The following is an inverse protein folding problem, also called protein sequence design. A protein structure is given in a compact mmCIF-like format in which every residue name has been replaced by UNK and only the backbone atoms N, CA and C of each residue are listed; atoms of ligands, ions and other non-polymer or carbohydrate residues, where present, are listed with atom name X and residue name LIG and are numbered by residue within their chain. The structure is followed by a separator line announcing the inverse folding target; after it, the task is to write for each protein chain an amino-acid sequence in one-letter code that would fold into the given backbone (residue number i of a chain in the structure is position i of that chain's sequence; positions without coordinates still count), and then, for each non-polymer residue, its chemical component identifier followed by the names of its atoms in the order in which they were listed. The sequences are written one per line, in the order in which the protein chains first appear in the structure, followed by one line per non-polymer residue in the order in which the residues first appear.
data_IF_914683847726
#
_entry.id   IF_914683847726
#
_cell.length_a   1.000
_cell.length_b   1.000
_cell.length_c   1.000
_cell.angle_alpha   90.00
_cell.angle_beta   90.00
_cell.angle_gamma   90.00
#
_symmetry.space_group_name_H-M   'P 1'
#
loop_
_entity.id
_entity.type
_entity.pdbx_description
1 polymer ?
#
# COMPACT_ATOMS: atom_id res chain seq x y z
N UNK A 1 6.25 -34.06 18.69
CA UNK A 1 7.19 -33.00 17.87
C UNK A 1 5.84 -32.12 17.49
N UNK A 2 6.35 -30.82 17.04
CA UNK A 2 4.90 -30.09 16.55
C UNK A 2 5.40 -29.81 15.14
N UNK A 3 4.95 -30.29 13.92
CA UNK A 3 4.50 -30.38 12.40
C UNK A 3 3.76 -28.93 12.04
N UNK A 4 4.52 -28.28 11.14
CA UNK A 4 3.87 -27.22 10.07
C UNK A 4 3.68 -25.87 11.25
N UNK A 5 5.08 -25.80 11.22
CA UNK A 5 4.74 -24.83 12.69
C UNK A 5 5.45 -23.34 11.37
N UNK A 6 4.35 -22.32 11.29
CA UNK A 6 4.40 -21.33 10.60
C UNK A 6 5.86 -20.71 10.57
N UNK A 7 6.38 -20.03 9.89
CA UNK A 7 7.60 -19.29 9.62
C UNK A 7 7.26 -17.41 9.62
N UNK A 8 7.84 -16.71 9.56
CA UNK A 8 7.90 -15.32 9.38
C UNK A 8 7.39 -14.76 8.06
N UNK A 9 7.67 -15.43 6.99
CA UNK A 9 7.24 -14.90 5.81
C UNK A 9 5.81 -15.83 5.62
N UNK A 10 5.31 -16.63 6.06
CA UNK A 10 3.80 -17.19 6.26
C UNK A 10 3.08 -15.93 6.33
N UNK A 11 3.22 -15.64 7.08
CA UNK A 11 2.24 -14.54 8.07
C UNK A 11 2.81 -12.92 7.52
N UNK A 12 4.16 -12.61 6.78
CA UNK A 12 4.38 -11.15 6.14
C UNK A 12 3.48 -11.55 4.61
N UNK A 13 3.38 -12.77 4.15
CA UNK A 13 3.02 -12.79 3.05
C UNK A 13 1.35 -12.37 2.76
N UNK A 14 0.52 -13.35 3.72
CA UNK A 14 -0.80 -13.42 4.30
C UNK A 14 -1.43 -11.54 4.94
N UNK A 15 -0.32 -11.04 5.34
CA UNK A 15 -0.65 -9.94 6.18
C UNK A 15 -0.48 -8.82 4.81
N UNK A 16 0.58 -8.80 3.78
CA UNK A 16 0.88 -7.94 2.50
C UNK A 16 -0.37 -7.95 1.73
N UNK A 17 -1.21 -9.48 1.63
CA UNK A 17 -2.34 -9.50 0.75
C UNK A 17 -3.28 -9.49 1.42
N UNK A 18 -3.52 -9.59 2.34
CA UNK A 18 -4.75 -8.71 3.23
C UNK A 18 -4.52 -6.80 3.05
N UNK A 19 -3.47 -6.33 3.08
CA UNK A 19 -3.58 -4.92 3.06
C UNK A 19 -3.62 -4.88 1.65
N UNK A 20 -3.23 -5.19 0.49
CA UNK A 20 -3.81 -5.24 -1.15
C UNK A 20 -4.73 -5.43 -1.14
N UNK A 21 -6.02 -6.61 -0.75
CA UNK A 21 -7.06 -6.56 -0.81
C UNK A 21 -8.13 -4.93 0.06
N UNK A 22 -7.73 -4.87 1.34
CA UNK A 22 -7.83 -3.98 1.51
C UNK A 22 -7.65 -1.87 0.92
N UNK A 23 -6.27 -1.99 0.32
CA UNK A 23 -6.19 -1.06 -0.76
C UNK A 23 -6.89 -1.03 -1.93
N UNK A 24 -7.26 -2.06 -2.64
CA UNK A 24 -8.40 -2.98 -4.11
C UNK A 24 -9.36 -2.37 -3.91
N UNK A 25 -9.68 -2.36 -2.63
CA UNK A 25 -11.33 -2.01 -2.28
C UNK A 25 -11.57 -0.76 -1.88
N UNK A 26 -10.73 0.01 -1.25
CA UNK A 26 -10.58 1.68 -1.22
C UNK A 26 -10.24 1.99 -2.97
N UNK A 27 -9.04 1.86 -3.66
CA UNK A 27 -8.45 2.52 -4.77
C UNK A 27 -9.67 2.06 -5.98
N UNK A 28 -10.52 1.17 -5.92
CA UNK A 28 -11.52 1.42 -7.22
C UNK A 28 -13.02 2.32 -6.83
N UNK A 29 -13.19 2.45 -5.41
CA UNK A 29 -14.39 3.30 -4.93
C UNK A 29 -13.91 4.92 -5.74
N UNK A 30 -12.59 5.30 -5.08
CA UNK A 30 -12.00 6.50 -5.64
C UNK A 30 -11.20 6.55 -7.20
N UNK A 31 -11.23 5.43 -7.70
CA UNK A 31 -11.13 5.02 -9.20
C UNK A 31 -12.22 5.74 -10.13
N UNK A 32 -13.42 5.09 -9.87
CA UNK A 32 -14.68 5.12 -9.95
C UNK A 32 -15.07 6.50 -10.27
N UNK A 33 -14.96 7.24 -8.63
CA UNK A 33 -15.32 8.52 -8.70
C UNK A 33 -14.46 9.60 -9.87
N UNK A 34 -12.99 9.23 -10.23
CA UNK A 34 -12.10 9.79 -10.99
C UNK A 34 -12.70 9.65 -12.22
N UNK A 35 -12.78 8.29 -12.46
CA UNK A 35 -13.01 8.47 -13.81
C UNK A 35 -15.25 8.43 -14.15
N UNK A 36 -16.01 8.94 -13.37
CA UNK A 36 -16.76 9.67 -13.30
C UNK A 36 -16.81 11.20 -13.65
N UNK A 37 -15.76 12.02 -12.47
CA UNK A 37 -15.23 12.89 -13.46
C UNK A 37 -14.75 13.48 -14.46
N UNK A 38 -14.08 12.61 -15.10
CA UNK A 38 -14.18 12.19 -16.12
C UNK A 38 -15.01 12.34 -17.49
N UNK A 39 -15.72 12.03 -17.20
CA UNK A 39 -16.71 11.64 -17.63
C UNK A 39 -17.85 13.32 -17.35
N UNK A 40 -17.59 14.36 -17.03
CA UNK A 40 -18.49 15.15 -16.41
C UNK A 40 -19.53 15.38 -15.29
N UNK A 41 -19.26 14.11 -14.59
CA UNK A 41 -20.06 14.39 -13.30
C UNK A 41 -19.22 15.26 -12.39
N UNK A 42 -19.99 15.84 -12.20
CA UNK A 42 -19.20 16.93 -11.09
C UNK A 42 -18.61 15.92 -9.81
N UNK A 43 -17.76 15.73 -9.49
CA UNK A 43 -17.46 15.12 -8.29
C UNK A 43 -17.60 16.17 -6.55
N UNK A 44 -17.76 17.18 -7.03
CA UNK A 44 -17.68 18.07 -5.81
C UNK A 44 -19.48 18.05 -5.38
N UNK A 45 -20.16 17.63 -6.07
CA UNK A 45 -21.85 17.13 -5.84
C UNK A 45 -22.16 16.17 -5.72
N UNK A 46 -20.82 15.09 -5.52
CA UNK A 46 -21.06 13.57 -5.32
C UNK A 46 -22.31 13.46 -3.86
N UNK A 47 -23.00 12.89 -3.74
CA UNK A 47 -23.88 13.38 -2.92
C UNK A 47 -23.56 12.22 -1.62
N UNK A 48 -23.57 12.60 -0.15
CA UNK A 48 -23.61 11.84 0.52
C UNK A 48 -23.82 9.97 0.41
N UNK A 49 -25.24 10.63 -0.34
CA UNK A 49 -25.36 8.64 -0.41
C UNK A 49 -24.78 7.73 -1.54
N UNK A 50 -23.42 8.23 -1.80
CA UNK A 50 -22.07 7.06 -2.56
C UNK A 50 -21.67 7.42 -1.43
N UNK A 51 -21.36 7.84 -0.55
CA UNK A 51 -20.29 7.45 0.64
C UNK A 51 -21.43 6.62 1.44
N UNK A 52 -22.63 7.16 1.93
CA UNK A 52 -23.41 6.20 2.67
C UNK A 52 -23.24 4.57 2.24
N UNK A 53 -23.59 4.75 0.46
CA UNK A 53 -23.96 3.17 -0.02
C UNK A 53 -22.21 2.46 0.05
N UNK A 54 -21.00 3.13 -0.07
CA UNK A 54 -19.68 2.89 0.46
C UNK A 54 -19.60 2.35 1.60
N UNK A 55 -20.52 2.87 2.63
CA UNK A 55 -19.82 2.29 4.05
C UNK A 55 -19.42 1.41 4.33
N UNK A 56 -20.29 0.40 3.93
CA UNK A 56 -19.73 -1.31 4.03
C UNK A 56 -18.31 -1.42 3.52
N UNK A 57 -18.05 -1.30 2.57
CA UNK A 57 -16.85 -1.36 1.79
C UNK A 57 -15.47 -0.72 2.81
N UNK A 58 -16.10 0.29 3.13
CA UNK A 58 -15.35 0.91 3.98
C UNK A 58 -14.73 0.27 5.10
N UNK A 59 -15.90 -0.08 6.13
CA UNK A 59 -15.77 -0.82 7.30
C UNK A 59 -14.94 -1.95 7.17
N UNK A 60 -15.62 -2.73 6.12
CA UNK A 60 -14.90 -3.94 5.22
C UNK A 60 -13.38 -3.90 5.37
N UNK A 61 -12.93 -2.87 4.76
CA UNK A 61 -11.47 -2.47 4.32
C UNK A 61 -10.75 -2.15 5.25
N UNK A 62 -11.45 -1.44 6.45
CA UNK A 62 -10.37 -1.17 7.67
C UNK A 62 -10.42 -2.38 8.71
N UNK A 63 -11.57 -3.09 8.88
CA UNK A 63 -11.17 -4.52 9.33
C UNK A 63 -10.32 -5.50 8.69
N UNK A 64 -10.33 -5.71 7.11
CA UNK A 64 -9.07 -5.81 6.73
C UNK A 64 -7.80 -5.28 6.81
N UNK A 65 -7.45 -4.21 6.55
CA UNK A 65 -6.73 -3.61 7.54
C UNK A 65 -5.99 -4.14 8.72
N UNK A 66 -6.67 -4.06 9.52
CA UNK A 66 -6.46 -4.24 11.08
C UNK A 66 -5.88 -5.75 11.34
N UNK A 67 -6.75 -6.72 10.32
CA UNK A 67 -6.46 -7.99 10.09
C UNK A 67 -4.97 -8.32 9.82
N UNK A 68 -4.92 -7.62 8.54
CA UNK A 68 -3.21 -8.02 7.91
C UNK A 68 -2.16 -7.41 8.95
N UNK A 69 -2.86 -6.24 9.48
CA UNK A 69 -1.28 -5.73 10.49
C UNK A 69 -1.42 -6.56 11.45
N UNK A 70 -2.19 -7.20 12.17
CA UNK A 70 -2.21 -8.47 12.93
C UNK A 70 -1.18 -9.36 12.61
N UNK A 71 -1.46 -9.61 11.21
CA UNK A 71 -0.43 -10.68 10.63
C UNK A 71 0.75 -10.72 10.45
N UNK A 72 0.93 -8.99 10.12
CA UNK A 72 2.42 -8.68 9.87
C UNK A 72 3.18 -8.62 11.58
N UNK A 73 2.27 -8.06 12.63
CA UNK A 73 3.03 -7.98 13.69
C UNK A 73 3.62 -9.55 13.86
N UNK A 74 2.61 -10.75 14.02
CA UNK A 74 2.68 -12.23 14.18
C UNK A 74 3.80 -12.62 13.28
N UNK A 75 4.14 -11.64 12.56
CA UNK A 75 5.57 -12.31 11.73
C UNK A 75 6.55 -12.08 11.99
N UNK A 76 6.61 -10.87 12.79
CA UNK A 76 7.85 -10.03 13.73
C UNK A 76 8.03 -10.84 15.09
N UNK A 77 6.84 -11.45 15.70
CA UNK A 77 7.04 -12.57 16.40
C UNK A 77 7.64 -14.07 16.11
N UNK A 78 7.53 -14.42 14.76
CA UNK A 78 7.92 -15.79 14.22
C UNK A 78 9.38 -15.47 13.80
N UNK A 79 9.83 -14.29 13.61
CA UNK A 79 11.21 -13.91 14.11
C UNK A 79 12.18 -14.65 14.87
N UNK A 80 10.93 -14.33 15.88
CA UNK A 80 12.23 -14.68 17.45
C UNK A 80 11.22 -15.83 17.79
N UNK A 81 10.52 -16.31 17.49
CA UNK A 81 9.70 -17.84 17.81
C UNK A 81 8.41 -17.62 17.50
N UNK A 82 8.10 -18.93 16.60
CA UNK A 82 6.55 -18.93 16.39
C UNK A 82 5.90 -19.95 17.85
N UNK A 83 6.91 -20.73 19.03
CA UNK A 83 6.39 -20.94 19.91
C UNK A 83 5.66 -19.61 20.37
N UNK A 84 5.95 -18.61 20.65
CA UNK A 84 5.52 -17.16 21.25
C UNK A 84 4.16 -16.83 21.11
N UNK A 85 3.47 -17.26 19.82
CA UNK A 85 2.00 -17.19 19.12
C UNK A 85 0.70 -18.23 20.34
N UNK A 86 1.53 -19.56 20.83
CA UNK A 86 0.92 -20.19 21.87
C UNK A 86 0.30 -19.78 22.75
N UNK A 87 -0.87 -19.31 23.17
CA UNK A 87 -1.70 -18.53 24.53
C UNK A 87 -1.83 -19.71 25.61
N UNK A 88 -2.45 -21.05 24.89
CA UNK A 88 -2.65 -21.80 26.06
C UNK A 88 -1.56 -22.25 27.09
N UNK A 89 -1.82 -22.63 28.29
CA UNK A 89 -0.56 -23.36 28.73
C UNK A 89 -0.87 -24.63 28.87
N UNK A 90 0.45 -25.28 28.76
CA UNK A 90 0.76 -26.81 28.53
C UNK A 90 -0.67 -27.63 28.96
N UNK A 91 -1.28 -27.52 30.25
CA UNK A 91 -1.96 -28.49 30.37
C UNK A 91 -3.71 -28.81 29.62
N UNK A 92 -3.38 -27.54 28.70
CA UNK A 92 -4.47 -26.88 27.69
C UNK A 92 -3.97 -27.99 25.88
N UNK A 93 -2.65 -28.01 25.96
CA UNK A 93 -2.41 -28.50 24.66
C UNK A 93 -3.31 -29.69 24.11
N UNK A 94 -2.83 -29.82 22.77
CA UNK A 94 -3.04 -31.11 22.36
C UNK A 94 -2.39 -32.13 22.75
N UNK A 95 -2.88 -33.07 23.06
CA UNK A 95 -1.78 -34.57 24.04
C UNK A 95 -0.97 -34.78 22.58
N UNK A 96 -0.07 -34.99 23.38
CA UNK A 96 1.59 -35.60 22.57
C UNK A 96 1.46 -36.89 22.41
N UNK A 97 0.63 -37.81 23.49
CA UNK A 97 0.68 -39.15 23.69
C UNK A 97 -0.03 -39.85 22.67
N UNK A 98 -0.72 -39.55 21.85
CA UNK A 98 -1.38 -40.66 20.71
C UNK A 98 -0.43 -40.72 19.81
N UNK A 99 0.76 -40.79 19.90
CA UNK A 99 2.16 -41.08 18.73
C UNK A 99 2.09 -40.63 17.69
N UNK A 100 1.20 -39.53 17.29
CA UNK A 100 1.27 -38.56 15.78
C UNK A 100 2.00 -37.45 16.68
N UNK A 101 2.99 -36.63 15.76
CA UNK A 101 3.05 -35.46 15.90
C UNK A 101 1.80 -34.37 15.39
N UNK A 102 1.89 -33.25 16.42
CA UNK A 102 0.34 -32.18 16.90
C UNK A 102 0.76 -31.29 15.62
N UNK A 103 -0.10 -30.73 14.73
CA UNK A 103 0.10 -29.56 13.99
C UNK A 103 -0.28 -28.53 14.78
N UNK A 104 0.90 -27.67 14.44
CA UNK A 104 0.47 -25.81 14.66
C UNK A 104 -0.74 -25.44 15.13
N UNK A 105 -1.49 -25.75 13.90
CA UNK A 105 -2.74 -24.81 13.44
C UNK A 105 -3.80 -25.47 14.80
N UNK A 106 -3.57 -26.78 15.32
CA UNK A 106 -4.20 -27.24 16.86
C UNK A 106 -4.04 -26.25 17.94
N UNK A 107 -3.04 -25.62 17.93
CA UNK A 107 -2.51 -24.90 19.46
C UNK A 107 -3.46 -23.54 19.43
N UNK A 108 -4.43 -23.18 20.21
CA UNK A 108 -4.64 -21.85 20.46
C UNK A 108 -3.79 -20.74 20.32
N UNK A 109 -3.92 -19.71 19.28
CA UNK A 109 -3.21 -18.64 19.38
C UNK A 109 -3.15 -17.25 20.13
N UNK A 110 -1.93 -16.45 20.27
CA UNK A 110 -2.31 -15.29 21.00
C UNK A 110 -3.12 -14.16 20.41
N UNK A 111 -4.03 -13.83 21.18
CA UNK A 111 -5.27 -12.61 21.08
C UNK A 111 -3.92 -11.53 19.99
N UNK A 112 -4.84 -10.95 19.19
CA UNK A 112 -4.80 -9.66 18.76
C UNK A 112 -3.91 -8.46 19.84
N UNK A 113 -4.87 -8.10 21.22
CA UNK A 113 -4.90 -7.16 22.22
C UNK A 113 -3.36 -7.66 22.47
N UNK A 114 -2.57 -8.77 22.85
CA UNK A 114 -1.37 -9.27 23.52
C UNK A 114 0.03 -9.50 22.67
N UNK A 115 -0.59 -9.04 21.29
CA UNK A 115 0.81 -9.18 20.03
C UNK A 115 1.91 -7.39 20.20
N UNK A 116 1.07 -6.55 20.27
CA UNK A 116 2.06 -5.56 20.69
C UNK A 116 2.93 -5.84 22.38
N UNK A 117 2.42 -6.81 23.05
CA UNK A 117 3.20 -7.01 24.17
C UNK A 117 3.88 -7.94 24.39
N UNK A 118 3.70 -9.23 24.14
CA UNK A 118 4.24 -10.16 23.27
C UNK A 118 5.41 -9.62 22.56
N UNK A 119 5.48 -9.60 21.33
CA UNK A 119 6.73 -8.70 20.66
C UNK A 119 7.70 -8.40 21.58
N UNK A 120 7.24 -6.72 22.44
CA UNK A 120 8.06 -5.95 22.97
C UNK A 120 9.08 -6.75 24.18
N UNK A 121 8.30 -7.81 24.87
CA UNK A 121 9.20 -8.41 25.51
C UNK A 121 10.04 -9.44 25.42
N UNK A 122 10.01 -9.72 24.35
CA UNK A 122 10.83 -10.66 23.52
C UNK A 122 11.81 -10.33 22.58
N UNK A 123 11.62 -9.20 21.98
CA UNK A 123 12.15 -8.06 20.63
C UNK A 123 13.61 -7.63 21.68
N UNK A 124 14.28 -6.97 20.61
CA UNK A 124 16.04 -6.04 20.78
C UNK A 124 14.96 -4.74 21.08
N UNK A 125 14.05 -4.30 19.94
CA UNK A 125 13.30 -3.11 19.59
C UNK A 125 11.62 -2.92 19.88
N UNK A 126 11.70 -2.84 21.27
CA UNK A 126 9.94 -2.18 20.84
C UNK A 126 9.50 -1.55 19.96
N UNK A 127 7.81 -1.89 19.93
CA UNK A 127 7.42 -0.79 18.91
C UNK A 127 7.29 0.57 19.41
N UNK A 128 7.40 2.07 18.67
CA UNK A 128 7.62 3.27 19.24
C UNK A 128 6.01 3.19 19.74
N UNK A 129 5.39 4.60 21.00
CA UNK A 129 4.11 4.92 20.95
C UNK A 129 3.39 5.12 19.97
N UNK A 130 3.55 5.66 18.94
CA UNK A 130 3.00 5.99 17.62
C UNK A 130 2.29 4.99 17.38
N UNK A 131 3.06 3.78 16.72
CA UNK A 131 2.74 2.81 15.96
C UNK A 131 1.54 1.70 17.35
N UNK A 132 1.61 2.18 18.43
CA UNK A 132 1.12 1.33 19.46
C UNK A 132 -0.02 1.80 20.29
N UNK A 133 -0.29 3.16 19.74
CA UNK A 133 -1.31 4.17 19.80
C UNK A 133 -1.99 3.56 18.45
N UNK A 134 -2.06 3.98 17.38
CA UNK A 134 -2.21 3.41 15.86
C UNK A 134 -3.14 2.35 16.18
N UNK A 135 -2.17 1.29 16.48
CA UNK A 135 -2.22 -0.45 16.52
C UNK A 135 -3.78 -0.75 17.60
N UNK A 136 -3.46 0.19 18.37
CA UNK A 136 -5.03 -0.04 19.25
C UNK A 136 -5.96 0.99 18.60
N UNK A 137 -6.04 1.94 18.30
CA UNK A 137 -7.19 2.44 17.71
C UNK A 137 -7.91 2.09 16.45
N UNK A 138 -7.03 0.91 15.53
CA UNK A 138 -7.38 0.45 14.71
C UNK A 138 -8.03 -1.05 15.04
N UNK A 139 -7.68 -1.83 16.32
CA UNK A 139 -8.27 -2.49 16.45
C UNK A 139 -9.49 -2.09 17.89
N UNK A 140 -9.78 -1.34 17.85
CA UNK A 140 -10.83 -0.69 18.60
C UNK A 140 -12.09 -0.50 17.31
N UNK A 141 -11.46 0.43 16.60
CA UNK A 141 -12.35 0.48 15.04
C UNK A 141 -13.00 -0.60 14.63
N UNK A 142 -12.34 -1.86 14.58
CA UNK A 142 -12.64 -3.17 13.64
C UNK A 142 -13.53 -3.19 14.87
N UNK A 143 -13.03 -3.45 16.68
CA UNK A 143 -13.79 -4.49 17.41
C UNK A 143 -15.34 -3.79 16.92
N UNK A 144 -15.28 -2.78 17.41
CA UNK A 144 -16.95 -1.35 16.94
C UNK A 144 -17.68 -2.04 15.90
N UNK A 145 -17.01 -2.68 14.48
CA UNK A 145 -17.43 -2.95 13.42
C UNK A 145 -18.39 -4.25 13.42
N UNK A 146 -17.48 -5.05 13.71
CA UNK A 146 -17.64 -6.16 13.99
C UNK A 146 -18.25 -6.69 15.15
N UNK A 147 -18.67 -6.10 16.46
CA UNK A 147 -19.32 -6.81 17.59
C UNK A 147 -20.54 -5.42 17.74
N UNK A 148 -21.07 -4.64 16.68
CA UNK A 148 -21.90 -3.11 16.50
C UNK A 148 -22.47 -2.99 15.62
N UNK A 149 -23.29 -2.59 15.17
CA UNK A 149 -23.72 -1.76 14.47
C UNK A 149 -23.74 -0.39 14.34
N UNK A 150 -22.73 0.28 14.65
CA UNK A 150 -22.46 1.49 15.16
C UNK A 150 -22.82 2.25 13.84
N UNK A 151 -23.91 3.29 13.90
CA UNK A 151 -24.26 3.99 12.79
C UNK A 151 -23.44 5.38 13.19
N UNK A 152 -22.47 5.64 14.18
CA UNK A 152 -21.57 7.22 14.66
C UNK A 152 -20.14 6.43 14.19
N UNK A 153 -19.85 5.25 13.84
CA UNK A 153 -18.59 5.22 12.99
C UNK A 153 -18.09 6.09 11.89
N UNK A 154 -18.21 6.69 11.82
CA UNK A 154 -17.97 7.42 10.05
C UNK A 154 -16.32 7.00 9.95
N UNK A 155 -16.24 5.88 8.85
CA UNK A 155 -15.17 5.56 8.25
C UNK A 155 -14.71 6.17 6.97
N UNK A 156 -13.12 7.35 7.38
CA UNK A 156 -13.15 7.98 5.85
C UNK A 156 -11.82 7.34 5.54
N UNK A 157 -12.25 7.25 3.58
CA UNK A 157 -11.08 6.59 2.67
C UNK A 157 -9.39 6.91 3.13
N UNK A 158 -9.30 8.48 3.32
CA UNK A 158 -7.96 9.04 3.93
C UNK A 158 -7.23 8.48 5.33
N UNK A 159 -8.39 7.78 5.59
CA UNK A 159 -8.13 7.36 7.22
C UNK A 159 -7.46 6.11 7.11
N UNK A 160 -8.01 5.14 6.27
CA UNK A 160 -8.38 3.52 5.85
C UNK A 160 -6.48 3.64 5.34
N UNK A 161 -6.36 4.55 3.95
CA UNK A 161 -5.09 4.47 3.20
C UNK A 161 -4.02 5.09 4.39
N UNK A 162 -4.30 6.34 4.95
CA UNK A 162 -3.19 6.92 5.89
C UNK A 162 -2.80 5.55 6.72
N UNK A 163 -3.82 4.73 7.50
CA UNK A 163 -3.52 3.98 8.56
C UNK A 163 -2.72 2.78 7.67
N UNK A 164 -3.38 1.68 6.50
CA UNK A 164 -2.61 1.31 5.75
C UNK A 164 -1.08 1.55 5.60
N UNK A 165 -0.63 2.81 4.63
CA UNK A 165 0.44 3.24 4.55
C UNK A 165 1.28 3.47 5.86
N UNK A 166 0.81 4.23 7.03
CA UNK A 166 1.88 4.53 8.62
C UNK A 166 1.92 2.91 8.70
N UNK A 167 1.05 1.86 8.78
CA UNK A 167 1.46 0.42 9.74
C UNK A 167 2.36 -0.07 8.67
N UNK A 168 2.10 -0.12 7.53
CA UNK A 168 3.21 -0.43 6.69
C UNK A 168 4.56 0.28 6.50
N UNK A 169 4.91 1.48 6.12
CA UNK A 169 6.05 1.81 6.93
C UNK A 169 6.70 1.96 8.38
N UNK A 170 6.27 1.73 9.11
CA UNK A 170 6.88 1.40 10.56
C UNK A 170 7.39 0.16 10.62
N UNK A 171 6.25 -1.11 9.98
CA UNK A 171 6.81 -2.63 10.46
C UNK A 171 8.14 -2.73 8.92
N UNK A 172 8.04 -1.65 7.93
CA UNK A 172 8.96 -1.92 6.81
C UNK A 172 9.35 -0.73 6.44
N UNK A 173 10.20 -0.31 6.63
CA UNK A 173 10.80 1.27 6.27
C UNK A 173 12.02 0.91 5.35
N UNK A 174 12.08 0.46 4.86
CA UNK A 174 12.87 -0.05 3.60
C UNK A 174 11.98 -0.60 2.09
N UNK A 175 10.76 -1.06 2.32
CA UNK A 175 9.72 -1.12 1.55
C UNK A 175 8.73 -0.38 0.76
N UNK A 176 8.56 -0.25 -0.28
CA UNK A 176 7.61 0.67 -0.63
C UNK A 176 6.48 -0.20 -1.12
N UNK A 177 5.35 0.45 -0.90
CA UNK A 177 3.74 -0.25 -0.70
C UNK A 177 3.59 -0.42 -2.50
N UNK A 178 4.14 0.85 -2.80
CA UNK A 178 3.82 1.19 -4.83
C UNK A 178 4.31 -0.38 -5.20
N UNK A 179 5.78 -0.45 -5.02
CA UNK A 179 5.84 -1.73 -5.43
C UNK A 179 5.79 -3.25 -5.06
N UNK A 180 5.09 -3.08 -3.56
CA UNK A 180 4.45 -4.40 -3.27
C UNK A 180 2.92 -4.33 -3.83
N UNK A 181 2.25 -3.45 -4.08
CA UNK A 181 1.44 -3.27 -5.10
C UNK A 181 0.92 -3.62 -6.57
N UNK A 182 2.11 -3.48 -7.45
CA UNK A 182 2.48 -3.53 -8.10
C UNK A 182 2.68 -5.07 -8.66
N UNK A 183 3.67 -5.70 -7.29
CA UNK A 183 3.84 -7.01 -7.27
C UNK A 183 2.74 -7.91 -6.77
N UNK A 184 1.59 -7.42 -6.43
CA UNK A 184 0.12 -7.71 -5.83
C UNK A 184 -0.97 -8.43 -7.53
N UNK A 185 -0.82 -6.81 -8.27
CA UNK A 185 -1.64 -7.06 -9.42
C UNK A 185 -0.99 -7.46 -10.32
N UNK A 186 0.60 -7.83 -10.82
CA UNK A 186 0.94 -8.82 -11.01
C UNK A 186 1.47 -10.42 -11.18
N UNK A 187 0.60 -11.18 -9.52
CA UNK A 187 0.25 -11.88 -9.31
C UNK A 187 -1.21 -12.68 -8.83
N UNK A 188 -2.27 -11.19 -8.96
CA UNK A 188 -3.52 -11.14 -9.57
C UNK A 188 -3.95 -12.30 -10.99
N UNK A 189 -4.88 -13.26 -10.47
CA UNK A 189 -5.81 -13.50 -11.59
C UNK A 189 -5.72 -13.30 -13.22
N UNK A 190 -6.36 -11.82 -12.78
CA UNK A 190 -6.36 -10.99 -14.34
C UNK A 190 -4.78 -11.06 -14.95
N UNK A 191 -3.83 -11.33 -14.38
CA UNK A 191 -2.89 -11.74 -15.09
C UNK A 191 -3.04 -12.39 -16.48
N UNK A 192 -3.56 -13.96 -15.84
CA UNK A 192 -4.12 -14.89 -16.90
C UNK A 192 -4.78 -14.27 -17.96
N UNK A 193 -5.94 -13.16 -17.89
CA UNK A 193 -6.72 -12.89 -18.65
C UNK A 193 -6.13 -11.56 -19.17
N UNK A 194 -5.10 -11.24 -19.70
CA UNK A 194 -4.42 -10.15 -20.03
C UNK A 194 -3.93 -9.09 -19.70
N UNK A 195 -4.34 -8.88 -18.51
CA UNK A 195 -4.46 -7.29 -17.68
C UNK A 195 -2.78 -7.13 -17.48
N UNK A 196 -1.62 -8.27 -17.94
CA UNK A 196 -0.30 -7.48 -17.83
C UNK A 196 0.13 -6.50 -18.57
N UNK A 197 -0.40 -6.01 -19.27
CA UNK A 197 0.15 -4.99 -19.87
C UNK A 197 -0.33 -3.75 -19.47
N UNK A 198 -1.50 -3.48 -18.40
CA UNK A 198 -2.53 -2.46 -17.69
C UNK A 198 -1.73 -1.98 -16.46
N UNK A 199 -0.61 -3.12 -15.91
CA UNK A 199 -0.81 -3.24 -14.74
C UNK A 199 0.09 -1.73 -14.47
N UNK A 200 1.03 -1.21 -15.41
CA UNK A 200 1.91 -0.02 -14.99
C UNK A 200 0.74 1.08 -15.03
N UNK A 201 -0.47 1.11 -15.90
CA UNK A 201 -1.51 2.13 -15.87
C UNK A 201 -2.30 2.19 -14.24
N UNK A 202 -2.62 1.13 -14.43
CA UNK A 202 -3.45 0.71 -13.02
C UNK A 202 -2.47 1.24 -11.56
N UNK A 203 -1.56 0.95 -12.01
CA UNK A 203 -1.00 0.99 -10.53
C UNK A 203 0.02 3.23 -10.61
N UNK A 204 -0.22 3.66 -11.14
CA UNK A 204 0.24 5.11 -11.45
C UNK A 204 -1.12 5.61 -11.18
N UNK A 205 -2.49 5.28 -11.89
CA UNK A 205 -3.91 5.76 -11.22
C UNK A 205 -3.97 6.00 -9.89
N UNK A 206 -4.19 4.49 -9.63
CA UNK A 206 -4.29 4.43 -7.89
C UNK A 206 -3.34 5.26 -7.41
N UNK A 207 -2.13 5.49 -7.52
CA UNK A 207 -1.15 6.48 -6.72
C UNK A 207 -1.23 7.82 -7.19
N UNK A 208 -1.29 8.03 -8.10
CA UNK A 208 -1.73 9.58 -8.58
C UNK A 208 -3.38 10.03 -7.61
N UNK A 209 -4.15 9.34 -8.02
CA UNK A 209 -5.27 9.55 -6.97
C UNK A 209 -5.02 9.57 -6.00
N UNK A 210 -4.66 8.68 -5.00
CA UNK A 210 -3.96 8.92 -3.50
C UNK A 210 -3.06 9.65 -3.23
N UNK A 211 -1.85 10.25 -4.13
CA UNK A 211 -1.01 11.41 -3.71
C UNK A 211 -2.01 12.40 -3.65
N UNK A 212 -2.78 12.58 -4.73
CA UNK A 212 -3.93 13.93 -4.37
C UNK A 212 -4.76 14.07 -3.17
N UNK A 213 -5.31 12.68 -2.56
CA UNK A 213 -6.00 12.71 -1.83
C UNK A 213 -5.35 12.98 -0.60
N UNK A 214 -3.79 12.06 -0.06
CA UNK A 214 -3.75 12.80 1.15
C UNK A 214 -2.55 14.50 1.25
N UNK A 215 -2.18 14.76 2.26
CA UNK A 215 -1.34 16.29 2.39
C UNK A 215 -0.28 15.60 2.38
N UNK A 216 0.61 16.95 1.49
CA UNK A 216 1.74 17.05 2.11
C UNK A 216 3.13 16.39 2.40
N UNK A 217 3.15 16.18 3.59
CA UNK A 217 3.73 15.85 4.85
C UNK A 217 3.49 13.91 4.55
N UNK A 218 2.00 13.60 4.74
CA UNK A 218 2.17 12.03 4.12
C UNK A 218 2.84 11.53 2.53
N UNK A 219 2.53 12.83 2.01
CA UNK A 219 2.49 12.06 0.87
C UNK A 219 4.99 12.27 0.55
N UNK A 220 5.54 13.22 1.20
CA UNK A 220 6.60 13.22 1.59
C UNK A 220 6.92 11.98 2.42
N UNK A 221 6.28 11.54 3.09
CA UNK A 221 6.35 10.42 4.33
C UNK A 221 6.80 8.94 3.61
N UNK A 222 5.15 8.58 2.90
CA UNK A 222 5.07 7.58 2.30
C UNK A 222 5.51 7.25 1.02
N UNK A 223 6.02 8.37 0.46
CA UNK A 223 6.12 8.53 -1.21
C UNK A 223 7.47 9.03 -1.53
N UNK A 224 8.25 9.68 -0.44
CA UNK A 224 9.36 10.93 -0.54
C UNK A 224 9.87 11.36 -1.58
N UNK A 225 8.17 11.97 -1.67
CA UNK A 225 8.56 13.22 -2.71
C UNK A 225 7.89 14.43 -2.42
N UNK A 226 8.18 15.65 -2.91
CA UNK A 226 7.82 16.90 -2.61
C UNK A 226 6.37 17.00 -3.33
N UNK A 227 5.08 16.71 -3.15
CA UNK A 227 3.88 16.42 -3.71
C UNK A 227 4.01 18.24 -4.73
N UNK A 228 4.68 19.07 -3.66
CA UNK A 228 4.47 20.27 -4.58
C UNK A 228 5.81 20.59 -5.87
N UNK A 229 6.57 20.13 -5.77
CA UNK A 229 7.45 19.83 -6.89
C UNK A 229 6.55 19.48 -8.38
N UNK A 230 7.21 20.60 -9.29
CA UNK A 230 6.59 20.13 -11.20
C UNK A 230 7.21 18.42 -10.73
N UNK A 231 6.04 17.84 -11.38
CA UNK A 231 5.48 16.46 -11.59
C UNK A 231 6.15 16.15 -13.27
N UNK A 232 6.38 14.92 -13.12
CA UNK A 232 7.87 14.36 -14.36
C UNK A 232 7.05 13.20 -15.22
N UNK A 233 7.02 12.37 -16.04
CA UNK A 233 6.60 10.78 -16.30
C UNK A 233 8.29 10.44 -15.65
N UNK A 234 7.54 8.99 -15.42
CA UNK A 234 8.71 8.17 -14.68
C UNK A 234 8.83 7.64 -16.23
N UNK A 235 10.50 7.63 -16.45
CA UNK A 235 10.77 6.62 -17.96
C UNK A 235 10.15 5.42 -17.87
N UNK A 236 10.65 4.62 -16.99
CA UNK A 236 10.43 3.10 -16.96
C UNK A 236 8.65 2.99 -16.65
N UNK A 237 8.20 3.21 -15.55
CA UNK A 237 6.79 3.29 -15.71
C UNK A 237 5.64 3.97 -16.89
N UNK A 238 6.47 4.77 -17.46
CA UNK A 238 5.86 4.87 -18.67
C UNK A 238 6.44 4.25 -19.93
N UNK A 239 7.03 3.67 -19.70
CA UNK A 239 7.71 2.68 -20.83
C UNK A 239 6.99 1.44 -21.09
N UNK A 240 6.73 1.19 -19.42
CA UNK A 240 6.05 -0.23 -19.33
C UNK A 240 3.78 0.11 -19.21
N UNK A 241 4.01 1.00 -19.34
CA UNK A 241 2.40 1.40 -19.96
C UNK A 241 1.93 1.22 -21.30
N UNK A 242 0.98 0.53 -21.75
CA UNK A 242 -0.23 0.44 -22.67
C UNK A 242 -0.47 2.23 -22.68
N UNK A 243 -0.46 2.08 -24.05
CA UNK A 243 -0.83 3.57 -24.61
C UNK A 243 -1.51 3.46 -25.63
N UNK A 244 -1.98 2.01 -26.19
CA UNK A 244 -3.07 2.05 -27.10
C UNK A 244 -4.44 2.33 -26.93
N UNK A 245 -4.50 2.15 -25.93
CA UNK A 245 -6.24 2.60 -25.32
C UNK A 245 -6.92 3.49 -24.56
N UNK A 246 -5.61 4.46 -23.97
CA UNK A 246 -5.76 4.95 -22.74
C UNK A 246 -4.45 6.40 -22.86
N UNK A 247 -4.79 7.35 -23.01
CA UNK A 247 -3.91 8.60 -22.51
C UNK A 247 -2.97 8.58 -21.15
N UNK A 248 -2.11 8.00 -21.29
CA UNK A 248 -0.92 7.57 -20.14
C UNK A 248 -0.61 9.14 -19.85
N UNK A 249 -1.47 9.88 -18.96
CA UNK A 249 -0.93 10.88 -18.35
C UNK A 249 -0.20 11.22 -16.87
N UNK A 250 0.03 9.65 -16.13
CA UNK A 250 0.07 9.88 -14.61
C UNK A 250 2.03 10.50 -14.27
N UNK A 251 2.10 11.52 -14.25
CA UNK A 251 3.46 12.38 -13.68
C UNK A 251 3.59 12.36 -12.35
N UNK A 252 3.94 11.15 -11.52
CA UNK A 252 4.40 10.77 -10.67
C UNK A 252 5.91 11.14 -10.31
N UNK A 253 6.90 10.91 -11.07
CA UNK A 253 8.26 11.34 -10.79
C UNK A 253 8.26 12.54 -10.36
N UNK A 254 9.64 13.19 -9.63
CA UNK A 254 10.01 14.41 -8.95
C UNK A 254 11.86 14.28 -9.48
N UNK A 255 12.50 15.64 -9.74
CA UNK A 255 13.54 15.96 -9.43
C UNK A 255 13.94 15.52 -7.57
N UNK A 256 15.43 14.68 -7.81
CA UNK A 256 15.67 14.52 -6.22
C UNK A 256 16.14 15.82 -5.23
N UNK A 257 16.38 16.68 -6.32
CA UNK A 257 16.88 18.33 -5.34
C UNK A 257 16.44 19.02 -6.41
N UNK A 258 16.08 20.76 -5.66
CA UNK A 258 15.26 21.91 -6.78
C UNK A 258 16.51 22.62 -7.19
N UNK A 259 17.81 22.17 -7.24
CA UNK A 259 18.65 22.40 -7.95
C UNK A 259 19.03 22.34 -9.63
N UNK A 260 19.33 23.53 -10.38
CA UNK A 260 19.12 23.47 -11.66
C UNK A 260 20.17 22.20 -12.58
N UNK A 261 21.15 22.11 -11.39
CA UNK A 261 22.28 20.94 -12.13
C UNK A 261 21.27 19.91 -11.80
N UNK A 262 20.00 19.66 -11.22
CA UNK A 262 20.24 18.21 -10.83
C UNK A 262 19.94 16.87 -11.87
N UNK A 263 20.33 16.05 -11.96
CA UNK A 263 20.81 15.61 -13.00
C UNK A 263 19.67 14.05 -12.39
N UNK A 264 18.72 13.85 -11.61
CA UNK A 264 18.02 12.83 -11.17
C UNK A 264 16.39 12.48 -10.98
N UNK A 265 15.94 11.92 -11.09
CA UNK A 265 14.28 11.86 -11.19
C UNK A 265 13.97 10.59 -10.03
N UNK A 266 13.59 10.76 -8.74
CA UNK A 266 13.16 10.03 -8.22
C UNK A 266 11.35 9.57 -8.73
N UNK A 267 11.31 8.11 -9.33
CA UNK A 267 9.93 7.30 -9.19
C UNK A 267 9.31 6.99 -8.19
N UNK A 268 7.95 7.38 -7.51
CA UNK A 268 7.42 6.59 -5.97
C UNK A 268 6.65 5.59 -6.57
N UNK A 269 6.56 5.08 -7.59
CA UNK A 269 5.89 3.97 -8.08
C UNK A 269 6.41 3.04 -8.29
N UNK A 270 7.44 3.12 -8.95
CA UNK A 270 8.81 1.89 -8.91
C UNK A 270 10.01 2.07 -8.17
N UNK A 271 10.13 3.05 -7.64
CA UNK A 271 10.66 3.18 -5.66
C UNK A 271 11.90 3.34 -6.30
N UNK A 272 12.03 3.78 -7.40
CA UNK A 272 13.92 4.25 -8.51
C UNK A 272 14.08 5.38 -8.49
N UNK A 273 15.48 5.87 -8.63
CA UNK A 273 16.53 7.12 -9.10
C UNK A 273 16.13 6.21 -10.99
N UNK A 274 16.33 7.75 -11.28
CA UNK A 274 16.91 7.67 -12.84
C UNK A 274 17.61 8.95 -13.29
N UNK A 275 18.54 8.88 -13.88
CA UNK A 275 19.08 9.85 -14.85
C UNK A 275 18.85 10.42 -15.98
N UNK A 276 19.14 11.87 -15.45
CA UNK A 276 18.35 12.67 -16.42
C UNK A 276 19.34 14.17 -16.68
N UNK A 277 19.45 14.46 -18.01
CA UNK A 277 19.77 15.82 -18.41
C UNK A 277 19.31 16.94 -19.07
N UNK A 278 19.94 18.21 -18.45
CA UNK A 278 18.71 18.83 -18.91
C UNK A 278 19.18 20.13 -19.77
N UNK A 279 18.61 19.36 -20.54
CA UNK A 279 18.59 20.08 -22.00
C UNK A 279 16.92 19.77 -22.49
N UNK A 280 16.87 20.94 -23.62
CA UNK A 280 15.76 21.61 -23.71
C UNK A 280 14.89 20.48 -24.62
N UNK A 281 13.86 20.12 -24.86
CA UNK A 281 12.79 19.23 -25.69
C UNK A 281 13.06 19.72 -26.86
N UNK A 282 13.35 18.92 -27.75
CA UNK A 282 13.24 19.06 -29.32
C UNK A 282 12.73 19.27 -30.28
N UNK A 283 10.41 18.99 -29.45
CA UNK A 283 9.77 18.41 -30.03
C UNK A 283 8.99 20.33 -30.83
N UNK A 284 9.13 20.66 -31.80
CA UNK A 284 8.55 21.69 -32.12
C UNK A 284 7.19 21.87 -32.66
N UNK A 285 6.51 20.50 -32.67
CA UNK A 285 4.97 20.43 -33.11
C UNK A 285 4.36 20.34 -31.99
N UNK A 286 4.38 21.24 -30.41
CA UNK A 286 3.88 21.80 -29.66
C UNK A 286 4.20 22.63 -28.37
N UNK A 287 5.01 23.19 -28.47
CA UNK A 287 6.34 24.31 -27.90
C UNK A 287 6.26 23.70 -26.43
N UNK A 288 6.97 22.61 -26.27
CA UNK A 288 6.92 21.70 -24.90
C UNK A 288 8.07 22.18 -23.75
N UNK A 289 7.72 23.02 -22.87
CA UNK A 289 8.72 23.73 -22.04
C UNK A 289 9.46 22.74 -21.08
N UNK A 290 9.68 21.80 -21.88
CA UNK A 290 10.33 20.65 -21.35
C UNK A 290 11.81 20.56 -20.93
N UNK A 291 12.30 20.26 -19.88
CA UNK A 291 14.05 20.92 -19.91
C UNK A 291 14.71 19.33 -18.99
N UNK A 292 14.06 18.11 -19.00
CA UNK A 292 14.68 16.78 -18.05
C UNK A 292 13.98 15.56 -19.24
N UNK A 293 15.63 15.40 -19.82
CA UNK A 293 15.42 14.03 -20.94
C UNK A 293 16.05 13.17 -20.07
N UNK A 294 15.28 12.04 -20.38
CA UNK A 294 15.44 10.61 -19.88
C UNK A 294 17.22 10.15 -20.70
N UNK A 295 18.18 9.96 -19.89
CA UNK A 295 19.33 9.32 -20.67
C UNK A 295 19.30 8.20 -21.58
N UNK A 296 18.49 7.07 -20.54
CA UNK A 296 18.09 5.47 -20.86
C UNK A 296 17.43 5.20 -21.96
N UNK A 297 16.49 6.22 -21.60
CA UNK A 297 15.01 5.60 -22.94
C UNK A 297 14.91 7.38 -23.52
N UNK A 298 15.84 8.46 -23.57
CA UNK A 298 16.04 9.40 -25.01
C UNK A 298 14.71 9.98 -25.28
N UNK A 299 13.67 10.34 -23.70
CA UNK A 299 12.49 10.64 -23.73
C UNK A 299 12.46 12.13 -23.03
N UNK A 300 12.06 12.87 -23.62
CA UNK A 300 11.41 14.03 -22.50
C UNK A 300 10.93 13.93 -21.49
N UNK A 301 11.02 13.95 -20.23
CA UNK A 301 9.74 13.66 -19.32
C UNK A 301 8.55 14.09 -18.55
N UNK A 302 8.79 15.53 -19.76
CA UNK A 302 7.54 16.77 -19.83
C UNK A 302 6.53 16.01 -20.68
N UNK A 303 6.69 15.89 -21.98
CA UNK A 303 5.74 15.57 -22.79
C UNK A 303 5.45 14.34 -22.81
N UNK A 304 6.42 13.36 -22.84
CA UNK A 304 6.37 11.50 -23.05
C UNK A 304 7.18 11.68 -24.60
N UNK A 305 7.89 12.63 -25.45
CA UNK A 305 7.88 12.00 -26.97
C UNK A 305 9.84 12.01 -26.41
N UNK A 306 9.81 11.33 -27.70
CA UNK A 306 11.61 10.38 -27.64
C UNK A 306 12.49 11.99 -28.67
#
# INVERSE_FOLDING_TARGET
MIRNTPTHDDFYKTGRELLDLSWDMVARLLSNLAEAEYYGIDTGEISDEYWNLARRQLTTSLAITQQGIEFLIKGRICEISPYLLISDSPAKWPSPYEGEAIDFSRFRTIDAQDLIRVHDTFSQAAFDAQFVNKFNELRESRNVIMHSISESLDVQVGEIIDSLLYMHSSLFPNESWAKIRKRALKSSPNTELGSVDYISNEVCRELSIIINLLNPAKVREYFKIDKKARSYFCPNCYSEANRDADDFDYRLARLVSKEESCNEVYCPVCDQNYAVVRETCSVDDGDCPGNVISEIHEMCLTCGHY
#
